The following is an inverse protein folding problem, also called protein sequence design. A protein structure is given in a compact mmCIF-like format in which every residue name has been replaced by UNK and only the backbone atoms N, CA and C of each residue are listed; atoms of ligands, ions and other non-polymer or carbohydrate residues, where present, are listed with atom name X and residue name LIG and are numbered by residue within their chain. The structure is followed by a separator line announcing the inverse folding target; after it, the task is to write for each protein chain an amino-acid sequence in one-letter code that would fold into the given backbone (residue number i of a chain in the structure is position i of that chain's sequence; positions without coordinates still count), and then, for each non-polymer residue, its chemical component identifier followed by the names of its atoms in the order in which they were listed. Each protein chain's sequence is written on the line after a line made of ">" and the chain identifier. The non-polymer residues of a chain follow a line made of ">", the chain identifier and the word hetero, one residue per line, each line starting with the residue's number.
data_IF_073592204220
#
_entry.id   IF_073592204220
#
_cell.length_a   1.000
_cell.length_b   1.000
_cell.length_c   1.000
_cell.angle_alpha   90.00
_cell.angle_beta   90.00
_cell.angle_gamma   90.00
#
_symmetry.space_group_name_H-M   'P 1'
#
loop_
_entity.id
_entity.type
_entity.pdbx_description
1 polymer ?
#
# COMPACT_ATOMS: atom_id res chain seq x y z
N UNK A 1 -56.91 -15.03 16.72
CA UNK A 1 -56.04 -15.55 15.60
C UNK A 1 -54.77 -14.98 15.64
N UNK A 2 -53.57 -14.71 16.68
CA UNK A 2 -52.74 -14.00 17.37
C UNK A 2 -51.23 -14.94 15.89
N UNK A 3 -50.88 -13.60 15.24
CA UNK A 3 -49.90 -13.99 14.25
C UNK A 3 -48.98 -13.20 13.52
N UNK A 4 -48.95 -11.91 14.10
CA UNK A 4 -47.62 -10.98 13.44
C UNK A 4 -46.78 -10.08 14.40
N UNK A 5 -46.02 -11.29 14.90
CA UNK A 5 -44.86 -10.83 15.48
C UNK A 5 -43.85 -11.19 15.10
N UNK A 6 -43.24 -12.01 14.02
CA UNK A 6 -41.80 -13.40 13.70
C UNK A 6 -41.19 -12.39 12.69
N UNK A 7 -42.06 -11.42 12.01
CA UNK A 7 -41.22 -11.57 10.41
C UNK A 7 -40.46 -10.17 10.78
N UNK A 8 -40.38 -9.30 11.67
CA UNK A 8 -39.53 -8.41 12.02
C UNK A 8 -37.90 -8.94 12.46
N UNK A 9 -37.62 -9.16 13.03
CA UNK A 9 -36.20 -10.00 13.23
C UNK A 9 -35.66 -10.73 12.75
N UNK A 10 -36.08 -11.35 11.48
CA UNK A 10 -35.37 -12.23 10.38
C UNK A 10 -34.89 -11.31 9.54
N UNK A 11 -35.67 -10.00 9.28
CA UNK A 11 -34.99 -8.88 8.24
C UNK A 11 -33.50 -8.21 8.94
N UNK A 12 -33.80 -8.40 9.52
CA UNK A 12 -32.57 -6.96 10.39
C UNK A 12 -31.27 -8.63 10.72
N UNK A 13 -31.38 -9.51 10.89
CA UNK A 13 -30.61 -10.90 10.87
C UNK A 13 -29.98 -10.98 9.25
N UNK A 14 -30.79 -10.70 8.39
CA UNK A 14 -30.32 -10.64 6.80
C UNK A 14 -29.26 -9.49 6.82
N UNK A 15 -29.31 -8.27 7.20
CA UNK A 15 -28.68 -7.03 6.62
C UNK A 15 -27.63 -6.90 7.35
N UNK A 16 -27.32 -7.62 8.87
CA UNK A 16 -25.88 -7.81 9.50
C UNK A 16 -24.89 -8.62 8.77
N UNK A 17 -25.74 -10.08 8.44
CA UNK A 17 -24.90 -11.22 7.66
C UNK A 17 -24.00 -10.20 6.46
N UNK A 18 -24.72 -9.78 5.50
CA UNK A 18 -24.47 -9.01 4.26
C UNK A 18 -23.15 -8.35 4.47
N UNK A 19 -23.09 -8.00 5.44
CA UNK A 19 -21.70 -6.93 5.96
C UNK A 19 -20.19 -7.91 6.07
N UNK A 20 -20.84 -8.86 6.56
CA UNK A 20 -19.58 -10.26 7.48
C UNK A 20 -19.34 -11.24 5.65
N UNK A 21 -20.27 -10.56 4.32
CA UNK A 21 -19.51 -11.76 3.71
C UNK A 21 -18.73 -11.19 2.44
N UNK A 22 -17.95 -9.90 3.05
CA UNK A 22 -16.50 -9.16 2.50
C UNK A 22 -14.94 -10.24 2.90
N UNK A 23 -15.69 -10.57 4.24
CA UNK A 23 -14.38 -11.94 3.75
C UNK A 23 -14.43 -13.17 2.63
N UNK A 24 -14.16 -12.61 1.33
CA UNK A 24 -14.01 -13.68 0.67
C UNK A 24 -12.73 -14.56 0.61
N UNK A 25 -12.66 -15.74 0.11
CA UNK A 25 -11.69 -16.99 -0.06
C UNK A 25 -10.53 -16.19 -0.27
N UNK A 26 -9.86 -16.19 0.67
CA UNK A 26 -8.11 -16.27 0.03
C UNK A 26 -7.32 -17.19 -0.41
N UNK A 27 -7.94 -17.47 -1.77
CA UNK A 27 -6.96 -18.37 -2.97
C UNK A 27 -6.67 -17.32 -3.75
N UNK A 28 -5.68 -16.54 -3.23
CA UNK A 28 -4.47 -15.79 -4.10
C UNK A 28 -3.46 -16.54 -4.68
N UNK A 29 -3.86 -17.25 -5.73
CA UNK A 29 -3.23 -17.82 -6.84
C UNK A 29 -1.77 -16.83 -6.93
N UNK A 30 -0.86 -17.74 -6.77
CA UNK A 30 0.52 -16.67 -7.02
C UNK A 30 0.76 -16.93 -8.54
N UNK A 31 0.51 -16.11 -9.17
CA UNK A 31 0.83 -15.25 -10.20
C UNK A 31 2.80 -15.53 -10.36
N UNK A 32 3.08 -16.12 -10.50
CA UNK A 32 5.15 -16.06 -10.50
C UNK A 32 5.35 -15.10 -11.13
N UNK A 33 4.21 -14.20 -12.17
CA UNK A 33 4.78 -12.96 -12.90
C UNK A 33 5.01 -11.83 -11.61
N UNK A 34 6.06 -11.61 -10.81
CA UNK A 34 6.74 -10.65 -9.88
C UNK A 34 5.29 -9.31 -9.96
N UNK A 35 5.61 -9.02 -8.94
CA UNK A 35 4.98 -7.75 -8.49
C UNK A 35 6.20 -6.69 -8.66
N UNK A 36 6.65 -6.56 -9.86
CA UNK A 36 7.15 -4.93 -10.95
C UNK A 36 6.69 -4.21 -9.91
N UNK A 37 6.61 -3.41 -8.80
CA UNK A 37 5.56 -1.88 -8.91
C UNK A 37 5.44 -1.02 -9.95
N UNK A 38 4.35 -0.89 -10.37
CA UNK A 38 4.31 0.30 -11.60
C UNK A 38 5.51 1.14 -11.16
N UNK A 39 6.39 1.19 -12.17
CA UNK A 39 7.33 1.80 -12.28
C UNK A 39 7.11 3.28 -12.47
N UNK A 40 7.27 4.68 -11.97
CA UNK A 40 7.13 5.64 -13.06
C UNK A 40 7.91 5.86 -13.91
N UNK A 41 6.66 6.18 -15.28
CA UNK A 41 7.74 6.48 -16.64
C UNK A 41 8.94 7.06 -16.64
N UNK A 42 9.68 7.37 -15.76
CA UNK A 42 11.03 7.81 -15.97
C UNK A 42 11.83 6.96 -15.19
N UNK A 43 11.38 5.96 -14.42
CA UNK A 43 12.49 4.79 -14.12
C UNK A 43 12.52 3.98 -15.61
N UNK A 44 11.71 4.16 -16.60
CA UNK A 44 12.00 3.43 -17.98
C UNK A 44 13.17 3.86 -18.55
N UNK A 45 13.42 4.66 -17.91
CA UNK A 45 14.55 5.39 -18.99
C UNK A 45 15.98 5.77 -18.29
N UNK A 46 15.75 5.85 -17.33
CA UNK A 46 16.68 5.99 -15.84
C UNK A 46 16.91 4.57 -14.80
N UNK A 47 17.97 4.16 -13.72
CA UNK A 47 17.87 2.84 -13.28
C UNK A 47 17.17 3.85 -11.84
N UNK A 48 16.32 3.15 -11.41
CA UNK A 48 15.87 3.32 -9.85
C UNK A 48 16.14 2.16 -8.80
N UNK A 49 15.97 2.36 -7.61
CA UNK A 49 15.75 1.18 -6.66
C UNK A 49 14.83 0.11 -7.67
N UNK A 50 15.47 -1.36 -6.85
CA UNK A 50 13.87 -1.81 -7.02
C UNK A 50 12.72 -2.09 -5.57
N UNK A 51 11.72 -2.16 -6.36
CA UNK A 51 11.08 -2.40 -4.78
C UNK A 51 9.90 -3.54 -5.49
N UNK A 52 9.57 -3.74 -4.02
CA UNK A 52 8.12 -5.06 -4.31
C UNK A 52 7.41 -3.53 -3.83
N UNK A 53 5.36 -4.00 -4.37
CA UNK A 53 4.33 -3.51 -4.10
C UNK A 53 3.68 -3.77 -3.14
N UNK A 54 3.38 -3.71 -1.81
CA UNK A 54 2.83 -4.21 -0.88
C UNK A 54 1.45 -4.01 -1.26
N UNK A 55 1.11 -2.80 -0.60
CA UNK A 55 -0.53 -2.30 -0.84
C UNK A 55 -0.53 -1.11 -1.47
N UNK A 56 -1.37 -0.94 -2.60
CA UNK A 56 -1.98 0.90 -2.92
C UNK A 56 -3.07 1.05 -2.18
N UNK A 57 -2.92 2.25 -1.48
CA UNK A 57 -4.53 2.67 -0.80
C UNK A 57 -4.75 4.04 -1.13
N UNK A 58 -5.97 4.92 -1.07
CA UNK A 58 -6.36 6.10 -1.24
C UNK A 58 -5.00 7.31 -1.21
N UNK A 59 -4.33 7.64 -2.28
CA UNK A 59 -3.10 8.46 -2.10
C UNK A 59 -1.80 8.19 -1.30
N UNK A 60 -1.76 6.74 -1.26
CA UNK A 60 -0.89 6.10 -1.45
C UNK A 60 -0.22 4.61 -1.24
N UNK A 61 0.97 4.31 -1.06
CA UNK A 61 1.36 2.87 -1.88
C UNK A 61 2.63 2.41 -0.18
N UNK A 62 2.70 1.23 -0.07
CA UNK A 62 3.64 0.42 0.84
C UNK A 62 4.77 -0.14 -0.28
N UNK A 63 5.69 0.37 0.09
CA UNK A 63 7.06 -0.16 -1.07
C UNK A 63 7.93 -0.76 -0.11
N UNK A 64 8.20 -2.24 -0.21
CA UNK A 64 9.40 -2.48 0.27
C UNK A 64 10.53 -2.62 -0.72
N UNK A 65 11.77 -2.24 -0.30
CA UNK A 65 12.72 -1.87 -0.83
C UNK A 65 13.54 -3.42 0.14
N UNK A 66 14.51 -4.32 -0.56
CA UNK A 66 15.27 -5.29 -0.12
C UNK A 66 16.39 -4.90 0.36
N UNK A 67 17.66 -4.93 -0.73
CA UNK A 67 18.79 -4.94 -0.78
C UNK A 67 19.65 -4.11 -2.26
N UNK A 68 19.34 -2.48 -1.32
CA UNK A 68 19.53 -1.41 -2.18
C UNK A 68 20.79 -0.98 -1.74
N UNK A 69 21.34 -0.53 -2.05
CA UNK A 69 22.66 0.06 -1.65
C UNK A 69 22.50 1.94 -1.85
N UNK A 70 23.04 3.00 -1.05
CA UNK A 70 22.92 3.79 -0.94
C UNK A 70 23.56 4.58 -0.48
N UNK A 71 24.21 5.48 -1.06
CA UNK A 71 25.23 6.89 -1.26
C UNK A 71 24.67 7.96 0.24
N UNK A 72 26.01 7.78 1.17
CA UNK A 72 25.28 8.88 2.00
C UNK A 72 26.58 9.71 2.49
N UNK A 73 26.22 11.02 2.76
CA UNK A 73 27.04 12.07 3.12
C UNK A 73 26.91 12.19 4.45
N UNK A 74 28.04 12.91 5.36
CA UNK A 74 28.58 12.86 6.98
C UNK A 74 27.04 13.93 7.54
N UNK A 75 26.60 13.73 8.33
CA UNK A 75 25.44 14.58 9.32
C UNK A 75 25.98 16.30 8.58
N UNK A 76 24.57 16.84 8.58
CA UNK A 76 24.95 18.16 7.92
C UNK A 76 23.47 18.87 9.50
N UNK A 77 24.73 19.76 9.79
CA UNK A 77 23.44 20.62 10.86
C UNK A 77 23.27 21.58 10.26
N UNK A 78 21.96 21.71 9.96
CA UNK A 78 21.34 22.61 9.84
C UNK A 78 19.84 22.81 10.29
N UNK A 79 19.12 23.77 10.34
CA UNK A 79 17.35 23.85 10.56
C UNK A 79 16.40 24.18 9.18
N UNK A 80 17.50 23.97 8.01
CA UNK A 80 16.54 24.23 6.75
C UNK A 80 17.18 22.61 5.93
N UNK A 81 15.65 22.06 5.58
CA UNK A 81 16.00 20.80 4.69
C UNK A 81 16.20 20.97 3.45
N UNK A 82 16.16 22.42 2.64
CA UNK A 82 16.69 22.86 1.45
C UNK A 82 18.60 23.23 1.47
N UNK A 83 18.55 23.39 2.63
CA UNK A 83 20.26 23.48 2.39
C UNK A 83 21.12 22.76 3.02
N UNK A 84 20.45 22.32 3.37
CA UNK A 84 21.12 20.98 4.21
C UNK A 84 21.31 20.18 2.97
N UNK A 85 19.99 19.50 2.21
CA UNK A 85 20.41 18.83 0.55
C UNK A 85 20.98 19.21 -0.24
N UNK A 86 21.30 20.56 -0.18
CA UNK A 86 21.86 21.20 -1.50
C UNK A 86 23.44 20.97 -1.45
N UNK A 87 23.54 21.43 0.46
CA UNK A 87 24.94 21.07 0.57
C UNK A 87 25.38 19.43 -0.01
N UNK A 88 24.78 18.55 0.93
CA UNK A 88 24.99 17.46 0.86
C UNK A 88 25.03 16.67 -0.88
N UNK A 89 23.89 17.50 -1.84
CA UNK A 89 24.27 16.68 -3.00
C UNK A 89 25.26 17.33 -3.36
N UNK A 90 26.10 18.43 -3.20
CA UNK A 90 27.68 18.72 -4.07
C UNK A 90 28.71 18.25 -3.01
N UNK A 91 28.66 17.41 -2.00
CA UNK A 91 30.13 16.41 -1.73
C UNK A 91 30.64 15.14 -2.74
#
# INVERSE_FOLDING_TARGET
>A
MAGFKEFKLSLLLFSLLSNAANFGPWDQAIDDNKNLGMYPPTCKRIECPAFDVIEVGNGYEIRRYNSTVWASTSAILDISLVEATRTGFLQ
#
